data_IF_052715043928
#
_entry.id   IF_052715043928
#
_cell.length_a   1.000
_cell.length_b   1.000
_cell.length_c   1.000
_cell.angle_alpha   90.00
_cell.angle_beta   90.00
_cell.angle_gamma   90.00
#
_symmetry.space_group_name_H-M   'P 1'
#
loop_
_entity.id
_entity.type
_entity.pdbx_description
1 polymer ?
#
# COMPACT_ATOMS: atom_id res chain seq x y z
N UNK A 1 18.42 -9.82 -8.65
CA UNK A 1 17.30 -8.68 -7.85
C UNK A 1 17.24 -7.72 -9.15
N UNK A 2 16.65 -7.21 -10.23
CA UNK A 2 16.74 -6.33 -11.05
C UNK A 2 15.60 -4.79 -10.14
N UNK A 3 16.90 -3.95 -10.29
CA UNK A 3 15.98 -2.72 -9.32
C UNK A 3 14.77 -2.30 -10.56
N UNK A 4 13.65 -2.81 -10.15
CA UNK A 4 12.91 -1.37 -10.51
C UNK A 4 12.74 -0.08 -10.34
N UNK A 5 13.03 0.62 -11.75
CA UNK A 5 12.97 1.73 -12.13
C UNK A 5 11.52 2.57 -11.54
N UNK A 6 11.26 3.47 -10.59
CA UNK A 6 10.04 4.27 -10.53
C UNK A 6 9.67 4.56 -11.89
N UNK A 7 8.37 4.51 -12.64
CA UNK A 7 7.98 5.34 -13.82
C UNK A 7 8.35 6.81 -13.55
N UNK A 8 8.43 7.65 -14.55
CA UNK A 8 8.47 9.18 -14.63
C UNK A 8 7.07 10.09 -14.12
N UNK A 9 6.64 9.06 -14.30
CA UNK A 9 4.94 9.93 -13.67
C UNK A 9 4.29 8.36 -13.42
N UNK A 10 4.90 7.59 -12.09
CA UNK A 10 3.65 6.55 -11.67
C UNK A 10 2.56 7.21 -11.02
N UNK A 11 1.26 6.34 -11.53
CA UNK A 11 -0.10 6.34 -11.04
C UNK A 11 0.28 5.56 -9.01
N UNK A 12 -0.17 6.12 -8.24
CA UNK A 12 0.21 5.82 -7.26
C UNK A 12 -0.71 6.24 -5.97
N UNK A 13 -1.00 5.63 -4.80
CA UNK A 13 -1.82 6.05 -3.46
C UNK A 13 -1.36 5.52 -2.72
N UNK A 14 -2.11 6.22 -1.44
CA UNK A 14 -1.54 6.00 -0.14
C UNK A 14 -2.70 5.13 0.61
N UNK A 15 -1.93 4.22 1.10
CA UNK A 15 -3.02 2.98 1.46
C UNK A 15 -2.79 3.21 3.17
N UNK A 16 -3.40 1.99 4.17
CA UNK A 16 -3.36 2.16 5.40
C UNK A 16 -2.29 0.86 5.31
N UNK A 17 -1.08 0.42 6.26
CA UNK A 17 0.05 -0.61 6.63
C UNK A 17 -0.60 -1.35 8.04
N UNK A 18 -0.77 -2.18 8.90
CA UNK A 18 -0.41 -2.69 9.99
C UNK A 18 1.04 -3.02 10.13
N UNK A 19 1.35 -2.68 11.10
CA UNK A 19 2.52 -3.36 11.72
C UNK A 19 2.20 -3.58 12.80
N UNK A 20 2.47 -5.12 13.24
CA UNK A 20 2.24 -6.17 14.19
C UNK A 20 3.18 -5.84 15.74
N UNK A 21 4.13 -5.50 15.24
CA UNK A 21 5.04 -5.12 15.61
C UNK A 21 5.20 -3.78 17.00
N UNK A 22 4.43 -2.28 16.03
CA UNK A 22 4.10 -1.60 16.78
C UNK A 22 2.85 -1.04 17.53
N UNK A 23 1.86 -2.08 17.23
CA UNK A 23 0.41 -1.48 17.45
C UNK A 23 -0.23 -0.49 16.55
N UNK A 24 0.44 0.26 15.47
CA UNK A 24 0.32 1.38 15.20
C UNK A 24 -0.11 1.42 13.61
N UNK A 25 -0.91 2.23 12.89
CA UNK A 25 -0.78 2.28 11.75
C UNK A 25 0.08 2.90 10.89
N UNK A 26 0.69 2.53 9.73
CA UNK A 26 1.66 3.21 9.36
C UNK A 26 0.81 3.04 7.98
N UNK A 27 1.50 4.47 6.80
CA UNK A 27 0.47 5.28 6.24
C UNK A 27 1.92 4.77 4.78
N UNK A 28 1.32 3.90 4.08
CA UNK A 28 2.73 3.54 3.11
C UNK A 28 1.69 4.05 1.59
N UNK A 29 3.15 4.03 0.26
CA UNK A 29 2.65 4.13 -0.56
C UNK A 29 2.51 3.05 -1.53
N UNK A 30 1.78 3.16 -2.01
CA UNK A 30 1.87 2.04 -2.93
C UNK A 30 1.92 2.21 -5.11
N UNK A 31 2.63 1.85 -5.81
CA UNK A 31 2.53 2.21 -7.50
C UNK A 31 1.82 0.85 -7.93
N UNK A 32 0.82 1.31 -9.01
CA UNK A 32 0.32 0.81 -9.55
C UNK A 32 1.46 -0.22 -11.04
N UNK A 33 1.30 -0.97 -10.54
CA UNK A 33 2.06 -2.34 -11.40
C UNK A 33 3.67 -2.53 -10.55
N UNK A 34 3.71 -2.18 -9.57
CA UNK A 34 4.79 -2.33 -8.57
C UNK A 34 4.46 -3.07 -6.99
N UNK A 35 5.19 -4.48 -7.05
CA UNK A 35 5.11 -4.65 -5.98
C UNK A 35 5.44 -4.52 -4.62
N UNK A 36 4.23 -4.61 -3.55
CA UNK A 36 4.87 -4.01 -2.23
C UNK A 36 4.67 -2.49 -1.97
N UNK A 37 5.90 -1.99 -1.02
CA UNK A 37 5.50 -0.91 -0.98
C UNK A 37 6.38 0.12 -0.53
N UNK A 38 6.48 1.59 -1.24
CA UNK A 38 7.53 2.72 -0.49
C UNK A 38 7.61 2.96 1.07
N UNK A 39 8.02 2.77 2.00
CA UNK A 39 7.83 3.66 3.15
C UNK A 39 7.93 4.63 3.23
N UNK A 40 6.79 5.40 4.68
CA UNK A 40 6.85 6.65 4.71
C UNK A 40 6.74 6.89 6.53
N UNK A 41 7.02 8.13 7.01
CA UNK A 41 7.49 8.32 8.23
C UNK A 41 6.08 8.74 8.45
N UNK A 42 4.77 8.15 8.08
CA UNK A 42 3.85 8.58 8.61
C UNK A 42 2.77 7.86 9.40
N UNK A 43 2.45 7.99 10.51
CA UNK A 43 1.54 6.93 11.51
C UNK A 43 0.36 7.68 11.92
N UNK A 44 -0.30 6.71 12.15
CA UNK A 44 -1.60 6.82 12.82
C UNK A 44 -1.86 6.17 13.89
N UNK A 45 -2.74 6.26 14.73
CA UNK A 45 -3.11 6.06 15.80
C UNK A 45 -4.18 4.59 16.55
N UNK A 46 -5.00 4.98 15.13
CA UNK A 46 -6.36 4.17 14.89
C UNK A 46 -6.57 3.97 13.68
N UNK A 47 -6.91 2.59 12.96
CA UNK A 47 -7.48 2.19 11.57
C UNK A 47 -8.53 3.73 11.28
N UNK A 48 -9.32 3.89 11.60
CA UNK A 48 -9.93 5.07 11.25
C UNK A 48 -9.47 6.34 10.87
N UNK A 49 -8.55 6.71 11.73
CA UNK A 49 -7.35 8.13 11.67
C UNK A 49 -6.89 7.91 10.07
N UNK A 50 -6.26 6.32 10.07
CA UNK A 50 -4.98 6.16 8.93
C UNK A 50 -6.15 5.99 7.64
N UNK A 51 -7.10 5.55 7.47
CA UNK A 51 -8.50 6.28 6.48
C UNK A 51 -8.73 7.49 6.27
N UNK A 52 -8.75 7.64 6.56
CA UNK A 52 -9.10 9.07 6.93
C UNK A 52 -8.56 10.03 6.39
N UNK A 53 -7.03 9.52 7.04
CA UNK A 53 -5.40 10.72 6.15
C UNK A 53 -5.97 9.78 4.96
N UNK A 54 -5.60 8.55 4.70
CA UNK A 54 -5.07 8.26 3.03
C UNK A 54 -6.50 8.95 2.45
N UNK A 55 -7.72 9.04 3.11
CA UNK A 55 -8.98 9.40 2.02
C UNK A 55 -8.59 10.95 1.38
N UNK A 56 -8.15 11.85 2.30
CA UNK A 56 -7.64 13.18 2.25
C UNK A 56 -6.42 13.30 1.43
N UNK A 57 -5.46 12.77 1.46
CA UNK A 57 -4.14 12.16 0.61
C UNK A 57 -4.62 12.24 -0.73
N UNK A 58 -5.42 11.02 -0.97
CA UNK A 58 -5.75 10.13 -2.37
C UNK A 58 -6.42 11.38 -2.95
N UNK A 59 -7.37 12.14 -2.36
CA UNK A 59 -8.24 13.24 -2.81
C UNK A 59 -7.55 14.57 -3.60
N UNK A 60 -6.69 14.32 -3.22
CA UNK A 60 -5.50 15.62 -3.72
C UNK A 60 -4.68 15.13 -4.68
N UNK A 61 -5.03 13.47 -5.27
CA UNK A 61 -4.79 12.94 -6.33
C UNK A 61 -5.56 12.76 -7.46
N UNK A 62 -6.76 13.07 -6.84
CA UNK A 62 -8.17 12.95 -7.59
C UNK A 62 -8.71 11.66 -7.45
N UNK A 63 -8.35 11.30 -6.57
CA UNK A 63 -8.65 9.41 -6.52
C UNK A 63 -9.80 9.23 -5.17
N UNK A 64 -10.98 8.70 -5.40
CA UNK A 64 -11.81 8.49 -4.75
C UNK A 64 -11.50 7.27 -3.65
N UNK A 65 -12.62 7.10 -2.60
CA UNK A 65 -12.32 5.49 -1.55
C UNK A 65 -12.11 4.31 -2.41
N UNK A 66 -13.08 3.92 -3.36
CA UNK A 66 -12.74 2.62 -3.50
C UNK A 66 -11.74 2.70 -4.71
N UNK A 67 -11.46 3.76 -5.80
CA UNK A 67 -10.44 3.36 -7.08
C UNK A 67 -9.38 3.73 -5.86
N UNK A 68 -8.63 4.06 -4.91
CA UNK A 68 -7.52 3.73 -3.77
C UNK A 68 -7.36 2.89 -3.71
N UNK A 69 -8.25 2.20 -3.06
CA UNK A 69 -8.97 0.82 -2.33
C UNK A 69 -8.25 -0.70 -3.12
N UNK A 70 -8.99 0.16 -4.68
CA UNK A 70 -8.73 -0.86 -5.64
C UNK A 70 -7.39 -0.91 -6.17
N UNK A 71 -6.37 0.41 -6.53
CA UNK A 71 -4.94 0.15 -6.63
C UNK A 71 -4.38 -0.21 -5.38
N UNK A 72 -4.34 -0.19 -4.30
CA UNK A 72 -3.59 -0.61 -3.30
C UNK A 72 -3.78 -2.07 -3.11
N UNK A 73 -5.57 -2.77 -3.64
CA UNK A 73 -5.42 -4.29 -3.39
C UNK A 73 -4.25 -4.78 -4.57
N UNK A 74 -4.23 -4.28 -6.02
CA UNK A 74 -3.82 -4.47 -6.85
C UNK A 74 -2.27 -4.62 -6.69
N UNK A 75 -1.53 -3.72 -5.95
CA UNK A 75 -0.33 -3.92 -5.27
C UNK A 75 -0.24 -4.75 -4.10
N UNK A 76 -1.02 -5.20 -3.65
CA UNK A 76 -1.05 -6.24 -2.44
C UNK A 76 -1.29 -7.50 -2.67
N UNK A 77 -2.18 -7.71 -3.88
CA UNK A 77 -2.54 -8.81 -4.75
C UNK A 77 -0.69 -9.70 -4.31
N UNK A 78 -0.63 -10.70 -4.02
CA UNK A 78 0.64 -11.79 -3.97
C UNK A 78 0.13 -12.42 -5.30
N UNK A 79 0.48 -12.31 -6.47
CA UNK A 79 0.04 -13.06 -7.51
C UNK A 79 0.02 -14.74 -6.63
N UNK A 80 -0.27 -15.48 -7.73
CA UNK A 80 -0.76 -16.54 -7.39
C UNK A 80 0.47 -17.28 -7.18
N UNK A 81 -0.03 -18.30 -5.80
CA UNK A 81 1.07 -18.72 -4.65
C UNK A 81 2.34 -19.09 -5.70
N UNK A 82 3.52 -18.94 -5.83
CA UNK A 82 4.61 -19.82 -6.84
C UNK A 82 4.07 -21.19 -5.92
N UNK A 83 4.86 -21.85 -6.87
CA UNK A 83 4.34 -23.56 -6.60
C UNK A 83 5.21 -24.07 -6.09
N UNK A 84 5.55 -23.96 -4.81
CA UNK A 84 6.80 -24.40 -4.08
C UNK A 84 7.12 -24.50 -2.88
N UNK A 85 6.31 -23.62 -1.64
CA UNK A 85 6.85 -23.49 -0.80
C UNK A 85 5.85 -23.98 0.70
N UNK A 86 6.34 -24.79 1.37
CA UNK A 86 5.59 -25.80 2.33
C UNK A 86 5.63 -24.73 2.93
N UNK A 87 4.33 -24.71 3.45
CA UNK A 87 3.81 -24.43 4.87
C UNK A 87 4.56 -25.12 6.20
N UNK A 88 5.14 -24.80 7.15
CA UNK A 88 5.58 -25.85 8.38
C UNK A 88 4.66 -24.69 9.60
N UNK A 89 4.26 -25.69 9.91
CA UNK A 89 2.77 -25.22 11.32
C UNK A 89 3.86 -25.22 11.83
#
# INVERSE_FOLDING_TARGET
MTAQTLPDNPNYCFCPSYDVGDEVQQIRIVVEGMTGFIPTALVALTVEDAENICDKLNARLGLGRDEWTRLAAQSMDEGPPEPGYPSVH
#
